data_IF_996890950867
#
_entry.id   IF_996890950867
#
_cell.length_a   1.000
_cell.length_b   1.000
_cell.length_c   1.000
_cell.angle_alpha   90.00
_cell.angle_beta   90.00
_cell.angle_gamma   90.00
#
_symmetry.space_group_name_H-M   'P 1'
#
loop_
_entity.id
_entity.type
_entity.pdbx_description
1 polymer ?
#
# COMPACT_ATOMS: atom_id res chain seq x y z
N UNK A 1 -24.81 -3.68 -42.62
CA UNK A 1 -24.10 -4.04 -41.15
C UNK A 1 -24.68 -3.76 -39.93
N UNK A 2 -26.04 -4.67 -39.55
CA UNK A 2 -26.69 -3.77 -38.01
C UNK A 2 -26.03 -5.36 -36.98
N UNK A 3 -25.30 -4.44 -36.09
CA UNK A 3 -24.84 -5.36 -35.07
C UNK A 3 -25.91 -5.02 -33.99
N UNK A 4 -26.72 -6.66 -33.98
CA UNK A 4 -27.51 -7.05 -32.63
C UNK A 4 -26.56 -7.32 -31.63
N UNK A 5 -26.60 -6.26 -30.79
CA UNK A 5 -26.81 -6.08 -29.32
C UNK A 5 -27.89 -7.25 -28.61
N UNK A 6 -27.68 -8.50 -28.25
CA UNK A 6 -28.45 -9.55 -27.68
C UNK A 6 -28.59 -8.84 -26.23
N UNK A 7 -30.02 -8.79 -25.94
CA UNK A 7 -30.90 -8.09 -24.89
C UNK A 7 -30.71 -8.95 -24.01
N UNK A 8 -30.39 -10.69 -24.13
CA UNK A 8 -30.32 -11.32 -23.25
C UNK A 8 -29.06 -11.17 -21.80
N UNK A 9 -27.99 -10.47 -22.96
CA UNK A 9 -26.61 -10.70 -22.19
C UNK A 9 -26.77 -9.45 -21.30
N UNK A 10 -27.17 -8.19 -21.79
CA UNK A 10 -27.57 -7.19 -20.60
C UNK A 10 -28.34 -7.32 -19.26
N UNK A 11 -29.83 -8.56 -19.41
CA UNK A 11 -30.22 -8.34 -18.33
C UNK A 11 -29.99 -9.79 -17.62
N UNK A 12 -28.89 -10.43 -18.16
CA UNK A 12 -27.95 -11.42 -16.99
C UNK A 12 -27.20 -10.99 -16.53
N UNK A 13 -26.30 -10.02 -16.85
CA UNK A 13 -25.30 -9.16 -15.83
C UNK A 13 -25.97 -7.94 -15.22
N UNK A 14 -27.04 -7.03 -15.38
CA UNK A 14 -28.06 -6.57 -14.26
C UNK A 14 -28.31 -7.25 -13.23
N UNK A 15 -29.17 -8.12 -13.31
CA UNK A 15 -29.52 -9.32 -12.85
C UNK A 15 -28.54 -9.75 -11.95
N UNK A 16 -27.05 -10.17 -12.21
CA UNK A 16 -25.89 -10.46 -11.01
C UNK A 16 -25.26 -9.19 -10.48
N UNK A 17 -25.31 -8.07 -11.13
CA UNK A 17 -25.00 -6.70 -10.46
C UNK A 17 -25.85 -6.21 -9.44
N UNK A 18 -27.08 -6.43 -9.48
CA UNK A 18 -28.32 -6.38 -8.65
C UNK A 18 -28.39 -7.44 -7.27
N UNK A 19 -27.42 -8.77 -7.69
CA UNK A 19 -27.64 -9.82 -6.70
C UNK A 19 -26.23 -9.36 -6.17
N UNK A 20 -24.90 -9.40 -6.53
CA UNK A 20 -23.89 -9.10 -5.98
C UNK A 20 -24.06 -7.65 -5.09
N UNK A 21 -24.88 -6.65 -5.24
CA UNK A 21 -25.15 -5.37 -4.62
C UNK A 21 -26.08 -5.74 -3.40
N UNK A 22 -27.13 -6.44 -3.65
CA UNK A 22 -27.62 -7.36 -2.54
C UNK A 22 -27.22 -8.20 -1.70
N UNK A 23 -26.04 -8.69 -1.78
CA UNK A 23 -25.39 -9.85 -1.08
C UNK A 23 -24.04 -9.02 -0.37
N UNK A 24 -23.87 -7.95 -0.94
CA UNK A 24 -22.49 -7.01 -0.84
C UNK A 24 -23.18 -6.83 1.86
N UNK A 25 -22.40 -7.58 2.26
CA UNK A 25 -22.37 -7.15 3.84
C UNK A 25 -21.80 -5.63 4.04
N UNK A 26 -21.09 -4.96 3.45
CA UNK A 26 -20.98 -3.67 3.63
C UNK A 26 -22.33 -2.45 2.65
N UNK A 27 -23.10 -2.49 2.15
CA UNK A 27 -24.31 -1.99 1.65
C UNK A 27 -24.96 -2.85 2.75
N UNK A 28 -25.54 -4.30 3.16
CA UNK A 28 -26.87 -4.17 3.62
C UNK A 28 -26.77 -4.24 4.96
N UNK A 29 -26.01 -4.33 5.86
CA UNK A 29 -25.66 -4.85 7.05
C UNK A 29 -25.36 -3.18 7.58
N UNK A 30 -26.31 -2.87 8.62
CA UNK A 30 -25.82 -2.10 9.68
C UNK A 30 -24.40 -1.29 10.09
N UNK A 31 -24.05 -2.81 10.51
CA UNK A 31 -22.37 -2.81 10.77
C UNK A 31 -22.12 -1.98 9.94
N UNK A 32 -21.89 -2.78 8.59
CA UNK A 32 -21.09 -2.32 7.24
C UNK A 32 -21.37 -0.55 6.77
N UNK A 33 -22.75 -0.13 6.97
CA UNK A 33 -23.10 1.18 6.89
C UNK A 33 -22.22 2.31 8.15
N UNK A 34 -22.05 1.77 9.19
CA UNK A 34 -21.23 2.23 10.10
C UNK A 34 -19.93 2.47 9.60
N UNK A 35 -19.27 1.06 9.23
CA UNK A 35 -17.57 1.37 8.88
C UNK A 35 -17.47 2.45 7.43
N UNK A 36 -18.28 2.04 6.69
CA UNK A 36 -18.38 3.25 5.28
C UNK A 36 -18.58 4.69 5.71
N UNK A 37 -19.38 5.24 7.07
CA UNK A 37 -19.68 6.24 7.66
C UNK A 37 -18.06 6.84 8.26
N UNK A 38 -17.68 5.98 9.17
CA UNK A 38 -16.26 5.73 9.66
C UNK A 38 -14.78 6.67 8.71
N UNK A 39 -15.44 5.48 7.55
CA UNK A 39 -14.35 5.65 6.34
C UNK A 39 -13.99 7.57 6.08
N UNK A 40 -15.64 7.33 5.77
CA UNK A 40 -15.98 8.70 5.24
C UNK A 40 -15.31 10.30 5.93
N UNK A 41 -15.88 10.18 7.34
CA UNK A 41 -15.68 10.69 8.53
C UNK A 41 -13.75 11.34 8.52
N UNK A 42 -13.06 9.63 8.01
CA UNK A 42 -11.57 9.72 7.94
C UNK A 42 -11.02 10.37 7.38
N UNK A 43 -11.79 9.96 5.87
CA UNK A 43 -11.13 10.93 4.60
C UNK A 43 -11.24 12.25 4.32
N UNK A 44 -12.46 12.82 5.03
CA UNK A 44 -12.54 14.39 5.60
C UNK A 44 -11.71 14.70 6.05
N UNK A 45 -11.51 14.22 7.57
CA UNK A 45 -10.12 14.57 8.32
C UNK A 45 -8.97 14.63 7.36
N UNK A 46 -8.58 13.88 6.47
CA UNK A 46 -7.14 13.86 5.69
C UNK A 46 -6.98 15.04 5.03
N UNK A 47 -8.29 15.40 4.31
CA UNK A 47 -8.59 16.05 3.19
C UNK A 47 -8.48 17.40 4.23
N UNK A 48 -8.75 17.98 4.56
CA UNK A 48 -8.90 18.82 5.65
C UNK A 48 -7.09 19.40 6.70
N UNK A 49 -6.48 18.13 5.94
CA UNK A 49 -4.98 18.00 6.50
C UNK A 49 -4.60 17.47 5.49
N UNK A 50 -4.80 18.48 4.47
CA UNK A 50 -4.23 18.46 2.68
C UNK A 50 -3.06 16.90 2.55
N UNK A 51 -3.40 15.66 3.00
CA UNK A 51 -2.63 14.63 2.93
C UNK A 51 -3.02 13.83 1.79
N UNK A 52 -4.42 14.58 1.19
CA UNK A 52 -5.25 13.71 0.16
C UNK A 52 -5.47 14.60 -0.80
N UNK A 53 -5.48 14.33 -2.01
CA UNK A 53 -5.96 16.13 -2.80
C UNK A 53 -7.06 15.65 -3.62
N UNK A 54 -7.22 14.00 -3.46
CA UNK A 54 -8.46 14.21 -4.43
C UNK A 54 -9.21 12.52 -3.65
N UNK A 55 -10.22 12.76 -3.20
CA UNK A 55 -10.37 11.48 -2.34
C UNK A 55 -11.12 10.40 -3.22
N UNK A 56 -10.94 9.44 -3.56
CA UNK A 56 -11.73 7.98 -4.46
C UNK A 56 -12.87 8.28 -3.76
N UNK A 57 -13.97 8.50 -4.35
CA UNK A 57 -15.20 7.55 -4.15
C UNK A 57 -15.42 6.23 -3.70
N UNK A 58 -15.65 6.37 -2.34
CA UNK A 58 -16.02 4.76 -1.55
C UNK A 58 -16.95 3.89 -2.38
N UNK A 59 -17.86 4.33 -3.00
CA UNK A 59 -18.52 3.08 -4.07
C UNK A 59 -17.73 2.34 -4.65
N UNK A 60 -16.61 3.06 -5.37
CA UNK A 60 -15.63 2.47 -6.56
C UNK A 60 -14.99 1.11 -5.62
N UNK A 61 -14.65 1.45 -3.90
CA UNK A 61 -14.30 0.52 -3.15
C UNK A 61 -15.31 -0.80 -3.49
N UNK A 62 -16.38 -0.50 -3.33
CA UNK A 62 -17.49 -1.44 -3.11
C UNK A 62 -17.95 -2.29 -4.52
N UNK A 63 -17.64 -1.68 -5.84
CA UNK A 63 -18.01 -2.10 -6.32
C UNK A 63 -16.74 -1.76 -7.40
N UNK A 64 -15.94 -3.20 -7.13
CA UNK A 64 -15.04 -3.87 -7.92
C UNK A 64 -15.63 -4.23 -9.42
N UNK A 65 -15.58 -4.38 -10.49
CA UNK A 65 -15.91 -4.66 -11.44
C UNK A 65 -15.28 -6.25 -11.09
N UNK A 66 -16.14 -7.14 -11.28
CA UNK A 66 -15.99 -8.31 -11.14
C UNK A 66 -14.79 -8.66 -12.45
N UNK A 67 -13.37 -8.94 -12.34
CA UNK A 67 -12.59 -9.61 -12.95
C UNK A 67 -13.12 -11.04 -12.93
N UNK A 68 -13.54 -11.80 -14.39
CA UNK A 68 -13.65 -12.60 -14.75
C UNK A 68 -12.56 -14.09 -14.66
N UNK A 69 -12.45 -14.55 -13.89
CA UNK A 69 -11.65 -15.30 -13.25
C UNK A 69 -12.18 -16.79 -14.36
N UNK A 70 -12.06 -16.76 -15.32
CA UNK A 70 -12.07 -18.03 -15.92
C UNK A 70 -11.54 -19.05 -15.46
N UNK A 71 -12.15 -19.89 -14.44
CA UNK A 71 -11.38 -21.41 -14.30
C UNK A 71 -11.28 -22.48 -15.35
N UNK A 72 -10.69 -22.43 -16.42
CA UNK A 72 -9.97 -23.55 -16.96
C UNK A 72 -9.01 -24.51 -16.63
N UNK A 73 -9.68 -25.13 -16.22
CA UNK A 73 -9.00 -26.35 -15.72
C UNK A 73 -7.80 -26.90 -16.33
N UNK A 74 -7.24 -26.73 -17.50
CA UNK A 74 -5.91 -26.75 -18.53
C UNK A 74 -5.00 -25.64 -18.12
N UNK A 75 -5.20 -24.44 -17.52
CA UNK A 75 -4.74 -23.32 -17.16
C UNK A 75 -4.04 -23.64 -15.32
N UNK A 76 -4.90 -24.68 -14.85
CA UNK A 76 -3.80 -24.79 -13.53
C UNK A 76 -3.12 -25.84 -13.47
N UNK A 77 -3.14 -26.66 -14.89
CA UNK A 77 -2.10 -27.80 -14.77
C UNK A 77 -0.98 -27.41 -15.51
N UNK A 78 -1.09 -26.11 -16.67
CA UNK A 78 -0.07 -25.18 -16.70
C UNK A 78 0.81 -24.39 -16.00
N UNK A 79 -0.10 -23.81 -14.43
CA UNK A 79 0.33 -23.30 -13.90
C UNK A 79 1.18 -24.09 -12.91
N UNK A 80 0.89 -24.80 -12.76
CA UNK A 80 1.69 -26.25 -11.72
C UNK A 80 2.92 -26.79 -12.20
N UNK A 81 2.57 -26.81 -13.79
CA UNK A 81 3.96 -27.37 -14.46
C UNK A 81 4.86 -26.37 -14.24
N UNK A 82 4.39 -25.15 -14.48
CA UNK A 82 5.66 -24.08 -13.86
C UNK A 82 6.45 -23.90 -13.11
N UNK A 83 5.94 -24.18 -12.00
CA UNK A 83 6.42 -24.22 -10.67
C UNK A 83 7.33 -25.28 -10.14
N UNK A 84 6.92 -25.93 -10.93
CA UNK A 84 8.30 -27.56 -11.15
C UNK A 84 9.15 -27.24 -12.36
N UNK A 85 9.72 -26.71 -13.03
CA UNK A 85 10.27 -26.89 -14.29
C UNK A 85 11.65 -26.19 -13.82
N UNK A 86 12.77 -26.61 -13.83
CA UNK A 86 14.22 -26.02 -13.61
C UNK A 86 14.65 -24.95 -14.60
N UNK A 87 14.93 -24.11 -13.69
CA UNK A 87 14.79 -22.61 -13.94
C UNK A 87 15.92 -22.89 -15.96
N UNK A 88 15.37 -22.23 -16.37
CA UNK A 88 16.01 -21.91 -17.92
C UNK A 88 16.86 -20.93 -18.30
N UNK A 89 17.99 -20.81 -18.22
CA UNK A 89 19.33 -20.09 -18.47
C UNK A 89 18.80 -18.52 -17.68
N UNK A 90 20.11 -18.35 -16.96
CA UNK A 90 20.39 -16.84 -16.47
C UNK A 90 21.05 -15.91 -17.12
N UNK A 91 19.46 -15.43 -18.14
CA UNK A 91 19.58 -14.25 -18.34
C UNK A 91 18.82 -12.51 -18.23
N UNK A 92 18.08 -12.70 -17.33
CA UNK A 92 16.97 -12.00 -16.93
C UNK A 92 16.81 -11.83 -15.15
N UNK A 93 18.17 -12.09 -14.40
CA UNK A 93 17.87 -11.65 -12.70
C UNK A 93 17.63 -10.46 -12.40
N UNK A 94 16.22 -10.04 -12.35
CA UNK A 94 15.78 -9.36 -11.44
C UNK A 94 16.72 -8.91 -10.02
N UNK A 95 17.47 -8.08 -10.13
CA UNK A 95 17.91 -7.78 -9.00
C UNK A 95 16.99 -8.09 -7.45
N UNK A 96 17.27 -8.89 -6.80
CA UNK A 96 16.08 -9.46 -5.93
C UNK A 96 16.13 -8.26 -5.00
N UNK A 97 14.47 -7.84 -5.08
CA UNK A 97 14.38 -6.81 -4.08
C UNK A 97 14.82 -6.95 -2.06
N UNK A 98 15.86 -6.27 -2.35
CA UNK A 98 16.39 -6.13 -0.98
C UNK A 98 15.76 -5.70 -0.15
N UNK A 99 14.64 -6.95 0.83
CA UNK A 99 13.77 -6.29 1.87
C UNK A 99 14.35 -5.86 3.10
N UNK A 100 14.29 -4.47 2.64
CA UNK A 100 14.74 -3.46 4.48
C UNK A 100 14.43 -3.94 5.26
N UNK A 101 14.87 -4.37 6.45
CA UNK A 101 13.98 -4.98 8.00
C UNK A 101 13.81 -3.28 8.27
N UNK A 102 12.64 -2.92 9.21
CA UNK A 102 12.65 -1.75 9.77
C UNK A 102 13.61 -1.79 11.22
N UNK A 103 14.66 -0.33 11.23
CA UNK A 103 14.94 -0.37 12.13
C UNK A 103 14.60 0.75 13.59
N UNK A 104 15.24 0.61 14.75
CA UNK A 104 14.72 1.56 15.35
C UNK A 104 15.02 2.85 15.68
N UNK A 105 14.87 3.20 16.23
CA UNK A 105 15.30 4.92 15.91
C UNK A 105 16.34 5.83 16.28
N UNK A 106 17.02 5.19 17.96
CA UNK A 106 18.59 5.37 18.24
C UNK A 106 19.30 4.10 17.55
N UNK A 107 18.97 3.18 16.75
CA UNK A 107 19.90 2.32 15.57
C UNK A 107 19.77 3.26 14.40
N UNK A 108 18.93 4.14 13.66
CA UNK A 108 19.22 4.75 12.99
C UNK A 108 19.99 5.81 13.08
N UNK A 109 20.31 6.81 14.13
CA UNK A 109 20.78 8.02 14.46
C UNK A 109 22.71 7.21 14.61
N UNK A 110 22.61 5.98 15.49
CA UNK A 110 23.59 5.59 14.85
C UNK A 110 24.43 5.10 13.70
N UNK A 111 23.66 4.37 12.86
CA UNK A 111 23.94 4.19 11.83
C UNK A 111 24.50 5.88 10.90
N UNK A 112 23.55 6.42 11.02
CA UNK A 112 23.44 8.16 10.26
C UNK A 112 24.97 8.37 10.71
N UNK A 113 25.65 8.31 12.25
CA UNK A 113 26.80 8.90 12.79
C UNK A 113 27.83 7.66 12.43
N UNK A 114 27.95 6.81 12.36
CA UNK A 114 28.53 4.97 11.54
C UNK A 114 28.97 6.18 10.58
N UNK A 115 28.17 6.39 9.40
CA UNK A 115 28.35 6.68 8.12
C UNK A 115 28.91 7.91 7.98
N UNK A 116 28.63 9.20 8.76
CA UNK A 116 29.42 10.51 8.73
C UNK A 116 30.99 10.20 8.69
N UNK A 117 30.85 9.63 10.14
CA UNK A 117 32.44 9.10 10.63
C UNK A 117 33.40 8.47 9.35
N UNK A 118 32.73 7.44 8.29
CA UNK A 118 33.34 6.58 7.44
C UNK A 118 33.88 7.87 6.42
N UNK A 119 32.35 8.79 6.05
CA UNK A 119 32.56 9.64 4.95
C UNK A 119 33.86 10.75 5.63
N UNK A 120 33.92 11.20 6.53
CA UNK A 120 34.79 12.41 6.93
C UNK A 120 36.39 11.89 7.04
N UNK A 121 36.39 10.14 7.17
CA UNK A 121 37.65 9.65 7.49
C UNK A 121 38.10 8.85 5.97
N UNK A 122 36.96 9.53 4.71
CA UNK A 122 37.63 9.03 3.43
C UNK A 122 38.29 9.86 2.36
N UNK A 123 39.64 8.95 2.15
CA UNK A 123 40.10 9.87 1.05
C UNK A 123 39.63 11.44 0.52
N UNK A 124 38.65 10.72 -0.31
CA UNK A 124 37.04 11.58 -1.72
C UNK A 124 36.52 12.11 -0.27
N UNK A 125 36.44 12.54 0.83
CA UNK A 125 35.33 13.27 1.74
C UNK A 125 34.16 14.28 0.67
N UNK A 126 32.69 13.53 0.74
CA UNK A 126 32.22 14.26 0.12
C UNK A 126 31.02 14.90 0.59
N UNK A 127 31.48 16.27 0.82
CA UNK A 127 30.65 17.29 1.64
C UNK A 127 29.56 17.69 1.46
N UNK A 128 29.00 17.63 0.19
CA UNK A 128 27.76 17.61 -0.10
C UNK A 128 26.63 15.86 0.88
N UNK A 129 27.42 14.88 0.69
CA UNK A 129 26.99 13.75 1.18
C UNK A 129 27.18 14.01 3.09
N UNK A 130 27.80 14.08 3.39
CA UNK A 130 27.65 14.77 4.82
C UNK A 130 26.84 15.85 4.99
N UNK A 131 26.66 16.78 4.72
CA UNK A 131 25.22 17.56 5.01
C UNK A 131 23.95 16.78 4.46
N UNK A 132 24.07 15.70 3.59
CA UNK A 132 22.73 14.92 3.19
C UNK A 132 22.26 13.77 4.82
N UNK A 133 23.28 13.39 5.52
CA UNK A 133 23.61 12.76 6.67
C UNK A 133 22.81 14.01 7.43
N UNK A 134 23.80 15.37 7.65
CA UNK A 134 22.62 15.96 8.79
C UNK A 134 21.53 15.96 8.38
N UNK A 135 21.04 16.22 7.73
CA UNK A 135 19.75 16.76 7.38
C UNK A 135 18.65 15.36 7.79
N UNK A 136 19.24 14.07 7.44
CA UNK A 136 18.07 12.79 8.01
C UNK A 136 18.70 12.92 9.69
N UNK A 137 19.69 13.20 9.96
CA UNK A 137 19.93 12.95 11.71
C UNK A 137 19.28 13.64 11.99
N UNK A 138 19.03 15.12 11.30
CA UNK A 138 17.61 16.07 12.41
C UNK A 138 16.16 15.80 12.13
N UNK A 139 16.31 14.59 11.10
CA UNK A 139 14.53 14.09 10.64
C UNK A 139 14.16 13.14 11.71
N UNK A 140 15.29 12.16 11.78
CA UNK A 140 15.16 11.12 12.66
C UNK A 140 14.98 11.90 14.41
N UNK A 141 15.86 12.70 14.58
CA UNK A 141 16.15 13.19 15.95
C UNK A 141 14.42 14.18 16.31
N UNK A 142 13.92 14.74 15.35
CA UNK A 142 12.58 15.37 15.05
C UNK A 142 11.19 14.16 15.40
N UNK A 143 11.45 13.14 14.68
CA UNK A 143 11.02 12.18 14.77
C UNK A 143 10.68 11.43 16.72
N UNK A 144 11.97 11.31 17.18
CA UNK A 144 11.95 11.21 17.86
C UNK A 144 11.55 12.00 19.40
N UNK A 145 11.84 13.19 19.17
CA UNK A 145 10.96 14.36 19.89
C UNK A 145 9.37 14.18 19.80
N UNK A 146 8.64 13.58 18.61
CA UNK A 146 7.60 13.61 18.47
C UNK A 146 6.85 12.48 18.98
N UNK A 147 7.67 11.44 18.50
CA UNK A 147 7.12 9.88 19.93
C UNK A 147 7.03 10.23 21.80
N UNK A 148 8.10 11.04 22.08
CA UNK A 148 8.16 11.19 23.41
C UNK A 148 7.28 11.97 23.98
N UNK A 149 6.80 13.10 22.84
CA UNK A 149 5.44 13.98 23.30
C UNK A 149 4.43 12.93 23.16
N UNK A 150 4.26 12.17 22.32
CA UNK A 150 3.09 11.51 21.63
C UNK A 150 3.12 10.47 23.70
N UNK A 151 4.10 9.42 23.62
CA UNK A 151 3.95 8.82 25.17
C UNK A 151 4.02 9.79 26.28
N UNK A 152 4.18 11.09 26.41
CA UNK A 152 3.82 11.85 27.64
C UNK A 152 2.22 12.22 27.70
N UNK A 153 1.51 12.59 26.49
CA UNK A 153 0.34 12.66 26.58
C UNK A 153 -0.72 11.68 27.06
N UNK A 154 -0.08 10.54 26.54
CA UNK A 154 -0.62 8.81 26.62
C UNK A 154 -0.59 9.09 28.06
N UNK A 155 0.40 8.67 28.99
CA UNK A 155 0.76 8.73 30.32
C UNK A 155 -0.15 9.66 31.24
N UNK A 156 -0.18 10.86 30.45
CA UNK A 156 -1.12 11.79 31.31
C UNK A 156 -2.73 11.74 30.89
N UNK A 157 -3.09 10.85 30.05
CA UNK A 157 -4.55 10.42 29.62
C UNK A 157 -5.07 8.95 31.12
N UNK A 158 -4.37 8.99 31.57
CA UNK A 158 -4.37 7.22 32.45
C UNK A 158 -4.77 7.50 33.77
#
# INVERSE_FOLDING_TARGET
MHSYLNPFTSQAKEQRQANAAAQNPLINNPQGQEIIEELRVQISLLLNQEQVLEPMDIKNLIELDDEVIQENQEDLITHIAGLFEPPVDESDIEEPVEVIRPISIEEALQLVQRLKLHEEQSDDCNNDWIRSLDQYEKVVKDRRLKRLHQSQLDSWLT
#
